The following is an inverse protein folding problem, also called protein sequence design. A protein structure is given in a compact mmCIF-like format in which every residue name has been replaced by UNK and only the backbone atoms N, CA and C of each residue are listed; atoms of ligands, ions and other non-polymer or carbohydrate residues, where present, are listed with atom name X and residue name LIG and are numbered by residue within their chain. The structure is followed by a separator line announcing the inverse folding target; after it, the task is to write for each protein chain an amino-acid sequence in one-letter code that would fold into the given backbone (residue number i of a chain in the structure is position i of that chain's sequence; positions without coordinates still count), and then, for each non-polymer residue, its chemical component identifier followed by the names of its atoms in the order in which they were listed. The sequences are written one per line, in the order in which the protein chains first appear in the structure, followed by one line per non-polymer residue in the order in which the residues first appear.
data_IF_909786401203
#
_entry.id   IF_909786401203
#
_cell.length_a   1.000
_cell.length_b   1.000
_cell.length_c   1.000
_cell.angle_alpha   90.00
_cell.angle_beta   90.00
_cell.angle_gamma   90.00
#
_symmetry.space_group_name_H-M   'P 1'
#
loop_
_entity.id
_entity.type
_entity.pdbx_description
1 polymer ?
#
# COMPACT_ATOMS: atom_id res chain seq x y z
N UNK A 1 12.69 -17.62 4.34
CA UNK A 1 12.75 -17.29 2.91
C UNK A 1 11.18 -17.38 2.23
N UNK A 2 10.42 -16.76 3.25
CA UNK A 2 9.02 -16.49 2.83
C UNK A 2 8.30 -15.27 3.07
N UNK A 3 8.70 -14.59 4.27
CA UNK A 3 8.49 -13.47 4.49
C UNK A 3 8.68 -12.12 3.53
N UNK A 4 10.10 -12.29 2.67
CA UNK A 4 10.60 -11.29 1.56
C UNK A 4 9.50 -11.28 0.46
N UNK A 5 9.07 -12.79 0.25
CA UNK A 5 8.86 -12.38 -1.45
C UNK A 5 6.94 -12.63 -0.75
N UNK A 6 6.39 -12.50 0.34
CA UNK A 6 4.74 -12.19 0.82
C UNK A 6 5.01 -10.58 0.60
N UNK A 7 5.78 -9.93 0.90
CA UNK A 7 5.90 -8.69 0.70
C UNK A 7 6.04 -7.74 -0.45
N UNK A 8 7.10 -8.42 -1.49
CA UNK A 8 7.28 -7.95 -2.68
C UNK A 8 6.17 -7.91 -3.49
N UNK A 9 5.19 -9.29 -3.01
CA UNK A 9 3.89 -9.68 -3.67
C UNK A 9 3.02 -8.18 -3.21
N UNK A 10 3.19 -8.39 -1.74
CA UNK A 10 2.07 -7.36 -1.50
C UNK A 10 2.33 -5.87 -2.11
N UNK A 11 3.51 -5.26 -2.50
CA UNK A 11 3.82 -4.48 -2.71
C UNK A 11 3.60 -4.07 -4.02
N UNK A 12 4.21 -4.76 -4.65
CA UNK A 12 3.24 -4.50 -6.22
C UNK A 12 1.78 -5.10 -6.57
N UNK A 13 0.96 -5.66 -5.99
CA UNK A 13 -0.31 -5.46 -5.49
C UNK A 13 -0.96 -4.16 -5.57
N UNK A 14 -0.02 -3.39 -4.76
CA UNK A 14 -0.52 -1.99 -4.51
C UNK A 14 0.15 -0.98 -5.88
N UNK A 15 1.27 -1.03 -6.10
CA UNK A 15 1.44 -0.64 -7.31
C UNK A 15 1.09 -0.21 -8.66
N UNK A 16 0.61 -1.74 -8.78
CA UNK A 16 -0.31 -2.32 -9.86
C UNK A 16 -1.95 -1.67 -9.47
N UNK A 17 -2.16 -1.06 -8.85
CA UNK A 17 -3.67 -0.30 -8.22
C UNK A 17 -4.34 -1.85 -8.17
N UNK A 18 -4.05 -2.88 -7.57
CA UNK A 18 -5.11 -4.37 -7.90
C UNK A 18 -5.65 -4.40 -5.97
N UNK A 19 -4.60 -3.46 -5.21
CA UNK A 19 -5.59 -3.99 -3.89
C UNK A 19 -6.77 -3.97 -3.83
N UNK A 20 -7.52 -3.23 -4.27
CA UNK A 20 -9.26 -3.59 -4.30
C UNK A 20 -9.67 -5.21 -4.35
N UNK A 21 -8.76 -5.89 -5.16
CA UNK A 21 -9.11 -7.24 -5.39
C UNK A 21 -8.98 -8.11 -4.20
N UNK A 22 -7.81 -7.68 -3.19
CA UNK A 22 -7.28 -7.97 -1.77
C UNK A 22 -7.97 -7.83 -0.77
N UNK A 23 -8.22 -6.51 -0.43
CA UNK A 23 -8.93 -6.16 0.70
C UNK A 23 -9.50 -4.74 0.10
N UNK A 24 -10.71 -5.27 0.12
CA UNK A 24 -12.02 -4.79 0.24
C UNK A 24 -12.22 -3.32 1.57
N UNK A 25 -11.47 -3.33 2.66
CA UNK A 25 -11.27 -2.32 3.47
C UNK A 25 -10.34 -1.25 3.68
N UNK A 26 -9.32 -1.40 2.45
CA UNK A 26 -7.86 -1.07 2.11
C UNK A 26 -7.67 0.76 2.85
N UNK A 27 -8.57 1.29 3.37
CA UNK A 27 -8.34 2.85 3.68
C UNK A 27 -8.12 1.97 5.31
N UNK A 28 -8.24 1.06 6.05
CA UNK A 28 -7.76 0.88 6.99
C UNK A 28 -6.15 0.12 7.05
N UNK A 29 -5.58 0.17 6.10
CA UNK A 29 -4.24 -0.28 6.03
C UNK A 29 -4.11 -1.80 6.42
N UNK A 30 -3.54 -2.70 5.33
CA UNK A 30 -3.06 -3.97 5.24
C UNK A 30 -2.00 -3.54 5.24
N UNK A 31 -0.78 -4.69 6.15
CA UNK A 31 0.83 -4.96 6.14
C UNK A 31 0.49 -5.29 4.59
N UNK A 32 1.69 -4.80 4.02
CA UNK A 32 1.99 -6.03 2.71
C UNK A 32 2.73 -7.29 2.55
N UNK A 33 3.07 -7.80 3.45
CA UNK A 33 2.69 -9.53 4.12
C UNK A 33 1.51 -9.94 3.67
N UNK A 34 0.78 -9.21 4.21
CA UNK A 34 -1.21 -9.84 4.84
C UNK A 34 -1.55 -9.66 3.16
N UNK A 35 -1.60 -8.48 2.68
CA UNK A 35 -1.88 -8.54 0.73
C UNK A 35 -0.87 -9.13 0.43
N UNK A 36 -0.17 -9.42 0.04
CA UNK A 36 1.17 -10.62 -0.98
C UNK A 36 0.25 -12.19 -0.55
N UNK A 37 0.19 -12.18 1.03
CA UNK A 37 -0.96 -13.07 0.80
C UNK A 37 -2.03 -14.00 0.24
N UNK A 38 -2.73 -12.49 0.58
CA UNK A 38 -4.21 -12.53 -0.35
C UNK A 38 -3.90 -13.02 -1.53
N UNK A 39 -3.21 -12.45 -2.08
CA UNK A 39 -2.53 -12.74 -3.68
C UNK A 39 -3.08 -13.54 -4.09
N UNK A 40 -1.60 -14.39 -3.21
CA UNK A 40 -1.02 -15.79 -3.83
C UNK A 40 -2.42 -16.49 -3.60
N UNK A 41 -2.70 -16.21 -2.55
CA UNK A 41 -4.45 -16.71 -2.96
C UNK A 41 -5.82 -17.28 -3.92
N UNK A 42 -5.50 -15.87 -3.91
CA UNK A 42 -6.67 -15.14 -5.18
C UNK A 42 -6.15 -15.60 -6.74
N UNK A 43 -4.32 -15.89 -6.68
CA UNK A 43 -3.85 -16.11 -7.98
C UNK A 43 -3.80 -17.75 -8.04
N UNK A 44 -3.83 -18.26 -7.03
CA UNK A 44 -3.78 -19.75 -6.55
C UNK A 44 -5.72 -20.58 -7.07
N UNK A 45 -6.05 -19.45 -6.98
CA UNK A 45 -7.88 -19.86 -6.87
C UNK A 45 -8.29 -19.27 -8.61
N UNK A 46 -7.39 -18.55 -9.24
CA UNK A 46 -7.83 -18.01 -10.38
C UNK A 46 -7.10 -18.56 -11.58
N UNK A 47 -6.08 -19.25 -11.03
CA UNK A 47 -5.13 -20.54 -11.97
C UNK A 47 -4.01 -19.36 -12.43
N UNK A 48 -4.00 -17.82 -11.75
CA UNK A 48 -3.16 -16.91 -12.57
C UNK A 48 -1.32 -17.47 -12.41
N UNK A 49 -0.71 -16.85 -13.35
CA UNK A 49 1.02 -17.06 -13.23
C UNK A 49 1.16 -15.79 -11.94
N UNK A 50 1.97 -16.16 -10.46
CA UNK A 50 2.50 -15.67 -9.61
C UNK A 50 3.72 -14.80 -9.86
N UNK A 51 4.26 -13.87 -10.76
CA UNK A 51 5.53 -12.94 -10.72
C UNK A 51 6.04 -13.16 -9.58
N UNK A 52 7.55 -13.00 -9.62
CA UNK A 52 8.24 -13.06 -8.88
C UNK A 52 9.44 -11.86 -8.81
N UNK A 53 9.64 -11.37 -7.92
CA UNK A 53 10.09 -10.36 -8.00
C UNK A 53 11.00 -10.06 -7.27
N UNK A 54 12.51 -9.14 -7.12
CA UNK A 54 13.32 -9.16 -6.48
C UNK A 54 13.71 -8.14 -5.89
N UNK A 55 13.32 -6.80 -6.15
CA UNK A 55 13.76 -5.46 -5.72
C UNK A 55 12.38 -4.89 -5.17
N UNK A 56 12.42 -4.34 -4.02
CA UNK A 56 11.42 -3.53 -3.32
C UNK A 56 11.86 -2.00 -4.16
N UNK A 57 10.55 -0.97 -4.32
CA UNK A 57 10.86 0.26 -4.87
C UNK A 57 10.81 1.15 -3.38
N UNK A 58 11.91 2.29 -3.80
CA UNK A 58 12.26 3.46 -2.54
C UNK A 58 11.26 4.81 -2.63
N UNK A 59 10.23 4.37 -3.94
CA UNK A 59 9.35 5.21 -3.77
C UNK A 59 8.11 5.77 -2.60
N UNK A 60 7.75 6.76 -2.47
CA UNK A 60 6.75 6.74 -1.60
C UNK A 60 5.59 5.97 -1.58
N UNK A 61 5.15 5.90 -0.40
CA UNK A 61 3.55 4.64 -0.79
C UNK A 61 2.57 5.37 -1.63
N UNK A 62 2.57 4.29 -2.89
CA UNK A 62 1.22 5.10 -3.70
C UNK A 62 -0.75 5.39 -3.10
N UNK A 63 -0.53 4.16 -1.85
CA UNK A 63 -1.76 4.12 -1.11
C UNK A 63 -1.84 4.29 0.10
N UNK A 64 -1.35 5.33 0.66
CA UNK A 64 -1.28 5.89 2.28
C UNK A 64 -2.43 5.21 3.00
N UNK A 65 -2.25 4.24 3.90
CA UNK A 65 -3.31 4.14 5.14
C UNK A 65 -3.40 4.83 6.36
N UNK A 66 -4.71 4.92 6.78
CA UNK A 66 -5.53 5.73 7.66
C UNK A 66 -6.11 4.98 8.78
N UNK A 67 -5.54 4.88 9.75
CA UNK A 67 -6.26 4.73 10.86
C UNK A 67 -7.50 5.26 11.18
N UNK A 68 -8.08 5.96 11.37
CA UNK A 68 -8.77 6.70 11.55
C UNK A 68 -8.92 8.41 10.69
N UNK A 69 -10.39 8.72 10.71
CA UNK A 69 -10.72 10.02 9.93
C UNK A 69 -10.11 11.23 10.47
N UNK A 70 -9.65 11.19 12.05
CA UNK A 70 -9.40 12.60 12.39
C UNK A 70 -7.89 12.32 12.41
N UNK A 71 -7.08 11.65 12.26
CA UNK A 71 -5.74 11.29 11.87
C UNK A 71 -5.80 11.57 10.08
N UNK A 72 -6.27 11.34 9.41
CA UNK A 72 -6.45 11.82 7.74
C UNK A 72 -6.97 13.60 8.18
N UNK A 73 -7.76 13.79 8.96
CA UNK A 73 -8.03 15.07 8.70
C UNK A 73 -6.69 16.24 9.66
N UNK A 74 -5.90 15.67 10.40
CA UNK A 74 -4.31 16.01 11.16
C UNK A 74 -3.64 15.91 10.32
N UNK A 75 -3.45 14.89 9.47
CA UNK A 75 -2.52 15.17 8.69
C UNK A 75 -2.57 16.31 7.17
N UNK A 76 -3.91 16.65 7.36
CA UNK A 76 -4.22 18.09 5.93
C UNK A 76 -3.63 19.04 6.53
N UNK A 77 -3.97 19.08 8.03
CA UNK A 77 -3.74 20.46 8.50
C UNK A 77 -2.45 20.29 8.79
N UNK A 78 -1.39 19.93 9.26
CA UNK A 78 0.08 19.95 8.98
C UNK A 78 0.44 20.09 8.13
N UNK A 79 0.19 19.69 6.55
CA UNK A 79 0.30 20.20 4.98
C UNK A 79 0.14 21.51 4.95
N UNK A 80 -0.95 22.23 5.10
CA UNK A 80 -1.12 23.50 5.20
C UNK A 80 -0.91 24.51 6.19
N UNK A 81 0.05 24.23 7.23
CA UNK A 81 1.03 24.66 8.18
C UNK A 81 2.29 24.80 7.86
N UNK A 82 2.29 23.87 7.27
CA UNK A 82 4.18 23.95 6.03
C UNK A 82 4.03 24.77 5.03
N UNK A 83 3.02 24.86 4.24
CA UNK A 83 2.45 25.76 3.16
C UNK A 83 2.51 27.12 3.17
N UNK A 84 1.98 27.21 4.32
CA UNK A 84 2.08 28.81 5.18
C UNK A 84 2.73 28.80 5.51
N UNK A 85 3.86 28.66 6.08
CA UNK A 85 5.34 28.74 6.93
C UNK A 85 6.58 29.41 5.33
N UNK A 86 6.59 28.78 4.11
CA UNK A 86 7.23 29.22 2.69
C UNK A 86 6.63 30.39 2.46
N UNK A 87 7.20 31.32 2.48
CA UNK A 87 7.34 32.76 1.78
C UNK A 87 7.04 32.58 0.54
N UNK A 88 5.84 33.08 0.10
CA UNK A 88 5.71 33.23 -1.71
C UNK A 88 6.44 34.07 -2.19
N UNK A 89 7.91 33.67 -2.65
CA UNK A 89 8.64 34.14 -3.46
C UNK A 89 8.48 35.24 -4.25
#
# INVERSE_FOLDING_TARGET
MTTLFLVLQGTQVVIEGNRRLVDAHWKRGMSYLKLGWNWVRLSLTRQWKIRTYRFLSSLPDPEPAWASKRQQEDSFKREFTVLSRIPAS
#
